data_IF_450210520772
#
_entry.id   IF_450210520772
#
_cell.length_a   1.000
_cell.length_b   1.000
_cell.length_c   1.000
_cell.angle_alpha   90.00
_cell.angle_beta   90.00
_cell.angle_gamma   90.00
#
_symmetry.space_group_name_H-M   'P 1'
#
loop_
_entity.id
_entity.type
_entity.pdbx_description
1 polymer ?
#
# COMPACT_ATOMS: atom_id res chain seq x y z
N UNK A 1 -39.43 -4.26 -4.35
CA UNK A 1 -38.65 -5.66 -4.44
C UNK A 1 -37.45 -5.78 -5.07
N UNK A 2 -38.07 -5.80 -6.50
CA UNK A 2 -36.77 -5.73 -7.30
C UNK A 2 -35.95 -5.03 -7.57
N UNK A 3 -35.87 -3.92 -7.13
CA UNK A 3 -34.43 -3.06 -7.18
C UNK A 3 -33.68 -3.63 -5.64
N UNK A 4 -34.35 -4.32 -4.70
CA UNK A 4 -33.43 -4.95 -3.66
C UNK A 4 -33.28 -6.62 -4.22
N UNK A 5 -33.27 -7.02 -4.47
CA UNK A 5 -33.28 -8.20 -5.66
C UNK A 5 -31.69 -8.18 -6.85
N UNK A 6 -31.72 -7.41 -7.55
CA UNK A 6 -31.26 -6.35 -8.17
C UNK A 6 -29.32 -6.37 -7.61
N UNK A 7 -29.76 -4.86 -6.16
CA UNK A 7 -28.92 -4.85 -5.38
C UNK A 7 -28.18 -6.02 -4.62
N UNK A 8 -29.15 -6.52 -4.42
CA UNK A 8 -28.06 -8.19 -3.63
C UNK A 8 -27.57 -8.74 -4.67
N UNK A 9 -27.79 -9.38 -5.95
CA UNK A 9 -27.01 -10.02 -6.49
C UNK A 9 -26.15 -9.32 -7.45
N UNK A 10 -25.90 -7.85 -7.74
CA UNK A 10 -24.82 -6.84 -7.55
C UNK A 10 -23.36 -7.13 -6.62
N UNK A 11 -24.13 -6.71 -5.06
CA UNK A 11 -23.16 -7.36 -3.50
C UNK A 11 -22.44 -8.69 -4.05
N UNK A 12 -23.26 -9.84 -4.42
CA UNK A 12 -22.87 -11.01 -4.68
C UNK A 12 -21.47 -10.84 -5.64
N UNK A 13 -22.01 -10.40 -6.87
CA UNK A 13 -21.07 -10.61 -8.16
C UNK A 13 -19.38 -10.08 -7.64
N UNK A 14 -19.61 -8.86 -6.48
CA UNK A 14 -18.46 -7.87 -6.42
C UNK A 14 -18.22 -8.93 -5.36
N UNK A 15 -18.32 -9.41 -4.41
CA UNK A 15 -17.61 -10.51 -3.33
C UNK A 15 -17.42 -11.73 -4.19
N UNK A 16 -17.81 -12.11 -5.28
CA UNK A 16 -17.27 -13.38 -6.24
C UNK A 16 -15.41 -12.34 -6.63
N UNK A 17 -16.00 -11.55 -7.29
CA UNK A 17 -14.91 -10.86 -7.71
C UNK A 17 -12.96 -10.58 -7.18
N UNK A 18 -13.71 -9.86 -6.42
CA UNK A 18 -12.89 -9.55 -4.77
C UNK A 18 -12.65 -10.78 -4.32
N UNK A 19 -12.87 -12.52 -4.27
CA UNK A 19 -12.50 -13.70 -4.23
C UNK A 19 -11.65 -13.99 -4.97
N UNK A 20 -12.03 -14.19 -6.34
CA UNK A 20 -11.17 -14.54 -7.63
C UNK A 20 -9.98 -13.64 -7.65
N UNK A 21 -10.02 -12.40 -7.29
CA UNK A 21 -8.65 -11.51 -7.13
C UNK A 21 -7.62 -12.04 -6.66
N UNK A 22 -8.09 -12.01 -4.93
CA UNK A 22 -7.00 -11.89 -4.21
C UNK A 22 -6.61 -14.00 -4.63
N UNK A 23 -7.49 -14.79 -5.36
CA UNK A 23 -6.72 -15.66 -5.37
C UNK A 23 -6.46 -16.29 -6.53
N UNK A 24 -6.40 -15.16 -7.51
CA UNK A 24 -5.52 -14.60 -8.72
C UNK A 24 -4.11 -14.20 -8.05
N UNK A 25 -3.77 -13.53 -7.25
CA UNK A 25 -2.70 -12.94 -6.99
C UNK A 25 -2.01 -13.87 -6.08
N UNK A 26 -2.36 -14.94 -5.37
CA UNK A 26 -2.13 -15.92 -4.28
C UNK A 26 -0.94 -16.83 -5.46
N UNK A 27 -2.56 -17.28 -6.32
CA UNK A 27 -1.93 -18.48 -7.24
C UNK A 27 -0.98 -17.94 -8.54
N UNK A 28 -0.89 -17.09 -8.55
CA UNK A 28 0.29 -16.57 -9.93
C UNK A 28 1.19 -16.19 -9.84
N UNK A 29 1.80 -15.97 -8.43
CA UNK A 29 2.89 -15.17 -8.04
C UNK A 29 4.13 -14.70 -9.17
N UNK A 30 4.44 -15.49 -10.07
CA UNK A 30 5.28 -14.88 -11.11
C UNK A 30 4.64 -14.04 -11.74
N UNK A 31 3.77 -13.64 -11.94
CA UNK A 31 3.07 -12.49 -12.89
C UNK A 31 2.38 -11.37 -12.01
N UNK A 32 2.75 -10.28 -13.00
CA UNK A 32 2.79 -8.89 -12.51
C UNK A 32 1.43 -8.99 -12.49
N UNK A 33 0.61 -7.94 -11.69
CA UNK A 33 -0.59 -7.54 -11.82
C UNK A 33 -1.20 -7.53 -13.45
N UNK A 34 -0.20 -6.61 -14.32
CA UNK A 34 -0.81 -6.28 -15.45
C UNK A 34 -0.84 -7.39 -16.65
N UNK A 35 0.11 -8.25 -16.24
CA UNK A 35 -0.10 -9.39 -17.10
C UNK A 35 -1.14 -10.25 -16.35
N UNK A 36 -1.66 -10.27 -15.17
CA UNK A 36 -3.08 -11.09 -14.60
C UNK A 36 -4.35 -10.02 -15.70
N UNK A 37 -4.29 -8.82 -15.54
CA UNK A 37 -5.29 -8.03 -15.94
C UNK A 37 -5.14 -8.21 -17.45
N UNK A 38 -4.49 -8.28 -18.41
CA UNK A 38 -4.42 -8.87 -19.59
C UNK A 38 -4.80 -10.52 -19.72
N UNK A 39 -4.29 -11.37 -18.92
CA UNK A 39 -4.85 -12.83 -19.26
C UNK A 39 -6.24 -13.44 -18.95
N UNK A 40 -6.62 -12.26 -18.27
CA UNK A 40 -8.17 -12.60 -17.41
C UNK A 40 -9.21 -11.22 -17.87
N UNK A 41 -8.99 -10.26 -18.87
CA UNK A 41 -9.59 -9.96 -19.61
C UNK A 41 -9.95 -8.73 -18.36
N UNK A 42 -9.61 -7.95 -17.12
CA UNK A 42 -9.72 -7.52 -16.22
C UNK A 42 -9.27 -5.80 -16.20
N UNK A 43 -10.79 -5.04 -16.36
CA UNK A 43 -10.68 -4.06 -16.57
C UNK A 43 -10.68 -3.00 -15.87
N UNK A 44 -11.00 -3.45 -14.73
CA UNK A 44 -11.73 -2.28 -13.73
C UNK A 44 -10.84 -3.10 -12.53
N UNK A 45 -9.94 -3.48 -12.26
CA UNK A 45 -8.87 -4.11 -11.05
C UNK A 45 -8.62 -3.03 -10.17
N UNK A 46 -8.19 -1.88 -10.64
CA UNK A 46 -7.70 -1.05 -9.72
C UNK A 46 -8.98 0.04 -9.08
N UNK A 47 -10.46 -0.61 -9.73
CA UNK A 47 -11.39 0.00 -8.62
C UNK A 47 -11.79 -1.10 -7.53
N UNK A 48 -11.01 -2.11 -7.21
CA UNK A 48 -11.67 -3.21 -6.63
C UNK A 48 -10.99 -2.75 -4.75
N UNK A 49 -12.01 -2.71 -4.09
CA UNK A 49 -11.57 -2.91 -2.42
C UNK A 49 -10.13 -3.90 -2.37
N UNK A 50 -9.93 -4.89 -2.70
CA UNK A 50 -8.48 -4.92 -2.66
C UNK A 50 -7.39 -4.87 -3.13
N UNK A 51 -7.68 -4.08 -4.15
CA UNK A 51 -6.59 -3.10 -4.57
C UNK A 51 -6.29 -1.72 -4.24
N UNK A 52 -7.46 -1.40 -4.12
CA UNK A 52 -7.15 -0.17 -2.58
C UNK A 52 -6.97 -0.14 -1.47
N UNK A 53 -7.28 -1.24 -0.82
CA UNK A 53 -6.41 -1.98 0.49
C UNK A 53 -4.60 -1.30 0.76
N UNK A 54 -4.41 -2.55 -0.30
CA UNK A 54 -2.83 -3.15 -0.70
C UNK A 54 -2.20 -1.54 -0.99
N UNK A 55 -3.13 -0.35 -2.03
CA UNK A 55 -2.47 0.89 -2.47
C UNK A 55 -2.30 1.77 -1.37
N UNK A 56 -3.51 1.54 -0.18
CA UNK A 56 -3.11 2.60 0.85
C UNK A 56 -2.39 2.06 1.67
N UNK A 57 -1.94 0.91 2.08
CA UNK A 57 -1.20 0.07 2.96
C UNK A 57 0.28 0.38 2.58
N UNK A 58 0.71 0.14 0.61
CA UNK A 58 1.79 0.43 0.51
C UNK A 58 2.20 2.13 0.18
N UNK A 59 1.13 2.57 0.52
CA UNK A 59 1.55 4.51 0.67
C UNK A 59 1.92 4.79 1.81
N UNK A 60 1.69 4.49 2.83
CA UNK A 60 1.59 4.86 4.51
C UNK A 60 2.82 4.09 4.31
N UNK A 61 3.59 2.57 4.00
CA UNK A 61 4.61 2.12 4.04
C UNK A 61 5.74 2.32 3.56
N UNK A 62 5.47 3.28 2.25
CA UNK A 62 6.42 3.93 1.47
C UNK A 62 6.93 5.16 1.75
N UNK A 63 5.83 6.12 2.17
CA UNK A 63 6.09 6.96 2.74
C UNK A 63 7.23 7.35 4.14
N UNK A 64 6.74 6.54 4.99
CA UNK A 64 7.60 5.83 6.22
C UNK A 64 9.16 5.58 5.50
N UNK A 65 9.05 4.65 4.93
CA UNK A 65 10.05 4.27 4.44
C UNK A 65 10.92 5.34 3.75
N UNK A 66 10.56 6.17 2.96
CA UNK A 66 11.18 7.33 2.29
C UNK A 66 11.74 8.02 3.58
N UNK A 67 10.84 8.51 4.39
CA UNK A 67 11.32 9.69 5.46
C UNK A 67 12.63 9.03 6.19
N UNK A 68 12.09 7.39 6.77
CA UNK A 68 13.36 6.89 7.19
C UNK A 68 15.28 6.81 6.27
N UNK A 69 14.61 6.51 5.16
CA UNK A 69 16.05 6.81 4.06
C UNK A 69 16.72 7.86 4.24
N UNK A 70 15.98 9.21 4.40
CA UNK A 70 16.39 10.56 3.91
C UNK A 70 17.15 10.58 5.30
N UNK A 71 16.63 10.52 6.60
CA UNK A 71 17.30 10.90 7.83
C UNK A 71 18.75 10.66 7.56
N UNK A 72 19.98 9.53 7.14
CA UNK A 72 21.03 10.03 7.67
C UNK A 72 21.49 10.60 6.63
N UNK A 73 20.95 11.34 5.57
CA UNK A 73 21.48 12.56 4.54
C UNK A 73 21.30 13.83 5.34
N UNK A 74 19.93 13.82 5.98
CA UNK A 74 19.43 15.15 6.97
C UNK A 74 20.37 15.34 7.90
N UNK A 75 20.83 14.52 8.84
CA UNK A 75 21.81 14.65 10.10
C UNK A 75 22.98 14.77 9.23
N UNK A 76 23.64 14.32 8.16
CA UNK A 76 24.75 14.85 7.43
C UNK A 76 24.94 16.35 7.08
N UNK A 77 23.79 16.52 6.72
CA UNK A 77 23.47 18.15 6.59
C UNK A 77 23.57 19.04 7.84
N UNK A 78 23.59 18.74 8.70
CA UNK A 78 23.44 19.30 10.21
C UNK A 78 22.49 19.46 11.17
N UNK A 79 21.27 18.88 10.27
CA UNK A 79 20.32 18.74 10.82
C UNK A 79 20.15 17.84 12.36
N UNK A 80 19.66 18.42 13.14
CA UNK A 80 19.20 17.47 14.46
C UNK A 80 18.07 16.86 15.00
N UNK A 81 18.27 15.69 15.32
CA UNK A 81 17.59 14.78 15.56
C UNK A 81 16.14 14.97 16.50
N UNK A 82 15.94 16.35 17.07
CA UNK A 82 14.62 17.15 17.34
C UNK A 82 14.12 17.74 15.86
N UNK A 83 14.83 18.50 15.21
CA UNK A 83 14.68 19.06 13.96
C UNK A 83 14.06 17.96 13.16
N UNK A 84 14.37 16.99 12.39
CA UNK A 84 13.79 16.08 11.80
C UNK A 84 12.41 15.20 12.38
N UNK A 85 12.50 14.94 13.65
CA UNK A 85 11.62 14.09 14.25
C UNK A 85 10.41 14.93 13.60
N UNK A 86 10.35 16.80 14.13
CA UNK A 86 9.49 17.72 14.06
C UNK A 86 8.70 17.69 12.29
N UNK A 87 9.91 17.46 11.59
CA UNK A 87 9.97 18.09 9.93
C UNK A 87 9.14 16.77 9.13
N UNK A 88 9.52 15.44 9.81
CA UNK A 88 9.08 14.54 9.31
C UNK A 88 7.77 13.93 10.11
N UNK A 89 7.17 14.42 11.77
CA UNK A 89 6.35 13.97 12.31
C UNK A 89 6.40 12.64 12.94
N UNK A 90 7.33 12.64 12.84
CA UNK A 90 8.04 10.80 13.64
C UNK A 90 8.26 10.66 15.32
N UNK A 91 8.46 9.87 15.92
CA UNK A 91 8.97 9.78 17.15
C UNK A 91 10.26 10.14 17.23
N UNK A 92 10.73 10.61 18.33
CA UNK A 92 12.52 11.35 18.19
C UNK A 92 13.58 9.84 18.35
N UNK A 93 12.65 8.79 18.58
CA UNK A 93 13.28 7.46 19.41
C UNK A 93 13.62 6.88 17.98
N UNK A 94 12.12 6.94 17.07
CA UNK A 94 12.66 6.25 15.66
C UNK A 94 13.39 6.83 14.83
N UNK A 95 14.00 8.52 15.23
CA UNK A 95 14.63 8.90 14.24
C UNK A 95 16.34 8.82 15.18
N UNK A 96 16.50 8.62 16.52
CA UNK A 96 17.70 7.98 16.90
C UNK A 96 17.98 6.65 16.62
N UNK A 97 16.98 5.86 16.26
CA UNK A 97 17.58 4.32 16.00
C UNK A 97 17.91 4.55 15.11
N UNK A 98 17.43 5.18 13.50
CA UNK A 98 18.51 5.29 12.17
C UNK A 98 19.43 5.77 12.26
N UNK A 99 20.17 6.84 13.34
CA UNK A 99 20.97 7.32 13.10
C UNK A 99 22.06 5.77 13.82
N UNK A 100 21.65 5.31 14.53
CA UNK A 100 22.68 4.57 15.21
C UNK A 100 22.84 2.69 14.12
N UNK A 101 21.80 2.78 12.98
CA UNK A 101 22.19 2.02 11.95
C UNK A 101 23.51 2.45 11.04
N UNK A 102 23.42 3.16 10.92
CA UNK A 102 23.99 4.48 9.99
C UNK A 102 25.67 4.22 10.66
N UNK A 103 26.24 3.36 11.23
CA UNK A 103 27.75 3.06 12.11
C UNK A 103 28.07 1.40 11.77
#
# INVERSE_FOLDING_TARGET
MINLVEKADAAKSRNLLELVERMLVYKFLSYSRQELEAMFGLTEWQQTRFYQEIEEETKLKTELETKLKTIPRLLSEGLTVEQIARIFELDIEVVKTCNQTAK
#
